data_IF_902107623689
#
_entry.id   IF_902107623689
#
_cell.length_a   1.000
_cell.length_b   1.000
_cell.length_c   1.000
_cell.angle_alpha   90.00
_cell.angle_beta   90.00
_cell.angle_gamma   90.00
#
_symmetry.space_group_name_H-M   'P 1'
#
loop_
_entity.id
_entity.type
_entity.pdbx_description
1 polymer ?
#
# COMPACT_ATOMS: atom_id res chain seq x y z
N UNK A 1 -1.57 36.22 57.90
CA UNK A 1 -2.61 34.51 57.56
C UNK A 1 -3.19 34.70 56.30
N UNK A 2 -4.58 35.27 55.99
CA UNK A 2 -5.19 35.41 55.44
C UNK A 2 -4.81 36.31 53.73
N UNK A 3 -3.66 37.09 53.87
CA UNK A 3 -3.12 38.16 53.12
C UNK A 3 -2.29 37.30 52.11
N UNK A 4 -1.48 36.02 52.74
CA UNK A 4 -0.54 35.24 52.77
C UNK A 4 -1.25 33.93 52.30
N UNK A 5 -2.37 33.21 51.81
CA UNK A 5 -3.40 32.42 51.58
C UNK A 5 -3.72 33.14 50.38
N UNK A 6 -4.46 34.16 50.14
CA UNK A 6 -4.68 34.89 49.32
C UNK A 6 -3.40 35.31 48.25
N UNK A 7 -2.38 35.49 48.43
CA UNK A 7 -0.99 35.73 47.36
C UNK A 7 -0.07 34.37 46.79
N UNK A 8 -0.85 33.13 47.56
CA UNK A 8 -0.21 31.84 47.32
C UNK A 8 -0.69 31.82 45.83
N UNK A 9 0.29 31.04 45.02
CA UNK A 9 0.29 30.33 43.73
C UNK A 9 -0.08 28.84 43.97
N UNK A 10 -0.07 28.27 45.22
CA UNK A 10 -0.04 26.42 45.06
C UNK A 10 -1.91 26.95 46.24
N UNK A 11 -2.75 26.00 45.06
CA UNK A 11 -3.92 25.66 45.91
C UNK A 11 -3.57 25.48 47.49
N UNK A 12 -4.71 25.43 48.31
CA UNK A 12 -4.66 25.96 49.47
C UNK A 12 -6.01 25.27 49.93
N UNK A 13 -6.06 24.44 50.46
CA UNK A 13 -7.68 23.82 51.69
C UNK A 13 -7.27 24.44 52.72
N UNK A 14 -8.57 24.81 53.60
CA UNK A 14 -8.71 25.16 54.58
C UNK A 14 -8.92 23.88 55.37
N UNK A 15 -8.57 23.61 56.68
CA UNK A 15 -9.23 22.55 57.51
C UNK A 15 -9.46 22.70 58.99
N UNK A 16 -9.94 24.24 59.48
CA UNK A 16 -9.95 24.23 60.92
C UNK A 16 -11.57 24.49 61.28
N UNK A 17 -11.65 23.01 61.57
CA UNK A 17 -12.61 22.76 62.04
C UNK A 17 -13.74 22.41 62.12
N UNK A 18 -15.02 21.91 63.38
CA UNK A 18 -16.35 21.54 62.80
C UNK A 18 -16.98 23.04 62.37
N UNK A 19 -18.21 22.84 61.83
CA UNK A 19 -19.38 23.61 60.66
C UNK A 19 -19.55 24.52 61.33
N UNK A 20 -19.04 24.85 62.57
CA UNK A 20 -19.80 26.28 62.79
C UNK A 20 -18.52 27.50 63.28
N UNK A 21 -17.52 27.49 63.46
CA UNK A 21 -16.12 27.92 63.13
C UNK A 21 -16.10 28.14 61.77
N UNK A 22 -15.99 29.59 62.07
CA UNK A 22 -15.51 30.43 60.48
C UNK A 22 -14.36 31.39 61.37
N UNK A 23 -13.05 30.92 60.26
CA UNK A 23 -12.00 32.03 60.21
C UNK A 23 -11.80 32.52 59.36
N UNK A 24 -10.97 33.71 59.28
CA UNK A 24 -11.13 34.50 57.56
C UNK A 24 -9.86 33.74 56.41
N UNK A 25 -9.40 32.95 57.01
CA UNK A 25 -8.26 31.86 56.27
C UNK A 25 -9.31 31.15 55.39
N UNK A 26 -10.63 30.37 55.89
CA UNK A 26 -11.65 29.77 55.31
C UNK A 26 -12.24 30.30 54.09
N UNK A 27 -12.27 31.45 54.01
CA UNK A 27 -12.82 32.63 52.83
C UNK A 27 -12.19 32.74 51.84
N UNK A 28 -10.64 33.15 52.22
CA UNK A 28 -9.26 33.10 51.17
C UNK A 28 -8.69 32.31 50.54
N UNK A 29 -8.95 30.85 51.13
CA UNK A 29 -8.37 29.22 50.63
C UNK A 29 -9.48 28.92 49.51
N UNK A 30 -9.05 28.21 48.84
CA UNK A 30 -9.56 27.75 47.31
C UNK A 30 -10.61 27.08 47.67
N UNK A 31 -10.65 25.97 48.55
CA UNK A 31 -11.58 24.79 49.40
C UNK A 31 -11.79 24.60 50.56
N UNK A 32 -12.90 24.60 51.34
CA UNK A 32 -12.83 24.21 52.87
C UNK A 32 -13.26 22.69 53.00
N UNK A 33 -12.06 22.25 53.96
CA UNK A 33 -12.75 20.71 54.48
C UNK A 33 -13.11 20.43 55.83
N UNK A 34 -13.84 19.97 56.66
CA UNK A 34 -14.25 19.56 57.53
C UNK A 34 -13.40 19.59 58.90
N UNK A 35 -12.26 18.58 58.61
CA UNK A 35 -11.38 18.25 59.06
C UNK A 35 -10.11 17.86 58.04
N UNK A 36 -9.04 18.12 59.08
CA UNK A 36 -7.78 17.80 58.47
C UNK A 36 -7.22 16.34 57.49
N UNK A 37 -8.08 15.39 58.12
CA UNK A 37 -8.40 14.28 57.29
C UNK A 37 -9.23 14.55 55.68
N UNK A 38 -9.97 15.04 55.57
CA UNK A 38 -11.17 15.12 55.04
C UNK A 38 -10.29 16.13 53.64
N UNK A 39 -9.45 17.38 54.05
CA UNK A 39 -8.52 17.93 53.28
C UNK A 39 -7.45 16.97 52.77
N UNK A 40 -6.71 16.14 53.19
CA UNK A 40 -6.15 15.30 52.78
C UNK A 40 -7.29 14.36 51.80
N UNK A 41 -8.11 13.63 51.95
CA UNK A 41 -8.83 12.68 50.81
C UNK A 41 -9.20 13.95 49.76
N UNK A 42 -9.21 15.16 49.90
CA UNK A 42 -9.81 16.07 48.85
C UNK A 42 -8.49 16.60 47.58
N UNK A 43 -7.32 15.81 48.40
CA UNK A 43 -5.68 16.67 48.08
C UNK A 43 -5.03 15.59 47.15
N UNK A 44 -5.81 14.44 47.55
CA UNK A 44 -4.95 13.04 46.91
C UNK A 44 -6.22 12.60 45.83
N UNK A 45 -5.57 12.13 44.45
CA UNK A 45 -5.88 10.69 44.03
C UNK A 45 -6.67 9.73 44.39
N UNK A 46 -7.90 9.38 44.04
CA UNK A 46 -7.85 7.94 44.72
C UNK A 46 -7.55 6.75 44.39
N UNK A 47 -7.12 6.21 44.88
CA UNK A 47 -6.42 4.83 44.61
C UNK A 47 -6.62 3.81 43.68
N UNK A 48 -8.28 3.83 43.58
CA UNK A 48 -9.47 2.49 42.46
C UNK A 48 -9.13 3.57 41.22
N UNK A 49 -9.21 4.79 41.20
CA UNK A 49 -9.23 5.48 39.94
C UNK A 49 -8.14 5.07 39.61
N UNK A 50 -6.64 5.49 40.14
CA UNK A 50 -5.22 5.64 39.79
C UNK A 50 -5.46 3.34 39.10
N UNK A 51 -5.55 2.82 40.15
CA UNK A 51 -5.86 1.03 39.39
C UNK A 51 -6.69 1.14 38.42
N UNK A 52 -7.54 1.75 38.16
CA UNK A 52 -8.67 1.48 37.17
C UNK A 52 -7.69 1.93 35.59
N UNK A 53 -6.88 3.33 35.99
CA UNK A 53 -5.80 4.03 34.86
C UNK A 53 -5.26 2.94 34.67
N UNK A 54 -4.05 2.75 35.56
CA UNK A 54 -3.30 1.12 35.22
C UNK A 54 -3.69 0.36 34.23
N UNK A 55 -5.24 -0.31 34.86
CA UNK A 55 -5.72 -1.42 33.80
C UNK A 55 -6.02 -0.97 32.57
N UNK A 56 -6.79 -0.19 32.18
CA UNK A 56 -7.05 0.80 31.54
C UNK A 56 -5.58 1.00 30.34
N UNK A 57 -4.27 1.07 30.58
CA UNK A 57 -3.09 1.39 29.79
C UNK A 57 -2.70 0.08 29.65
N UNK A 58 -2.84 -1.66 30.50
CA UNK A 58 -2.61 -2.61 30.52
C UNK A 58 -3.09 -3.13 28.99
N UNK A 59 -4.84 -2.80 29.26
CA UNK A 59 -5.77 -3.02 27.95
C UNK A 59 -5.19 -2.51 26.48
N UNK A 60 -4.73 -1.37 26.93
CA UNK A 60 -4.44 -0.41 25.26
C UNK A 60 -3.37 -1.59 24.88
N UNK A 61 -2.14 -1.30 26.03
CA UNK A 61 -0.50 -2.10 25.90
C UNK A 61 -1.08 -3.63 25.10
N UNK A 62 -1.80 -4.49 25.46
CA UNK A 62 -2.19 -5.80 24.87
C UNK A 62 -2.09 -5.72 23.65
N UNK A 63 -3.68 -4.88 23.27
CA UNK A 63 -4.28 -4.74 22.36
C UNK A 63 -3.07 -3.95 21.46
N UNK A 64 -2.28 -3.21 21.52
CA UNK A 64 -1.40 -3.10 20.63
C UNK A 64 -0.22 -4.24 20.08
N UNK A 65 -0.07 -4.45 20.84
CA UNK A 65 0.64 -5.75 20.96
C UNK A 65 -0.13 -6.94 20.16
N UNK A 66 -0.93 -7.51 19.73
CA UNK A 66 -1.83 -8.32 19.76
C UNK A 66 -2.30 -7.88 18.07
N UNK A 67 -2.36 -6.61 17.96
CA UNK A 67 -2.43 -5.99 16.93
C UNK A 67 -1.36 -5.72 16.19
N UNK A 68 0.10 -5.87 16.56
CA UNK A 68 1.38 -5.96 16.04
C UNK A 68 1.61 -7.18 15.49
N UNK A 69 1.43 -8.01 15.99
CA UNK A 69 1.10 -10.06 15.83
C UNK A 69 0.79 -10.16 14.63
N UNK A 70 -0.93 -9.54 14.98
CA UNK A 70 -1.77 -10.31 14.06
C UNK A 70 -1.47 -9.46 12.09
N UNK A 71 -1.35 -8.28 12.04
CA UNK A 71 -0.67 -7.71 10.94
C UNK A 71 0.93 -7.88 10.32
N UNK A 72 1.89 -8.90 11.26
CA UNK A 72 3.06 -9.44 10.85
C UNK A 72 2.46 -10.87 10.91
N UNK A 73 1.87 -11.61 11.11
CA UNK A 73 0.90 -12.39 10.72
C UNK A 73 0.73 -12.43 8.89
N UNK A 74 -0.46 -11.81 8.88
CA UNK A 74 -1.33 -11.12 7.37
C UNK A 74 0.34 -10.87 6.72
N UNK A 75 1.20 -9.94 6.75
CA UNK A 75 1.70 -9.79 5.96
C UNK A 75 2.82 -10.97 5.76
N UNK A 76 2.87 -11.80 6.55
CA UNK A 76 4.00 -13.23 6.27
C UNK A 76 3.08 -13.92 5.57
N UNK A 77 1.86 -13.86 5.54
CA UNK A 77 0.77 -14.98 5.07
C UNK A 77 0.63 -14.44 3.61
N UNK A 78 0.46 -13.19 3.08
CA UNK A 78 0.33 -12.62 1.95
C UNK A 78 1.64 -12.48 0.98
N UNK A 79 2.94 -12.83 2.05
CA UNK A 79 4.22 -13.42 1.39
C UNK A 79 4.61 -14.62 0.86
N UNK A 80 3.88 -15.25 1.60
CA UNK A 80 3.85 -16.60 1.65
C UNK A 80 2.62 -17.19 0.30
N UNK A 81 1.61 -16.54 0.50
CA UNK A 81 0.79 -16.89 -0.77
C UNK A 81 0.93 -16.06 -1.85
N UNK A 82 1.64 -15.73 -2.03
CA UNK A 82 2.16 -14.86 -3.65
C UNK A 82 2.74 -15.86 -4.30
N UNK A 83 1.58 -16.10 -5.03
CA UNK A 83 1.79 -16.69 -6.29
C UNK A 83 2.87 -17.42 -6.77
N UNK A 84 3.88 -16.42 -7.03
CA UNK A 84 5.21 -16.58 -7.10
C UNK A 84 6.20 -17.68 -6.96
N UNK A 85 6.19 -18.16 -5.07
CA UNK A 85 6.61 -18.88 -4.87
C UNK A 85 5.63 -20.12 -4.77
N UNK A 86 4.85 -20.00 -4.63
CA UNK A 86 4.13 -21.32 -4.90
C UNK A 86 3.85 -22.30 -5.83
N UNK A 87 4.06 -21.43 -7.06
CA UNK A 87 4.07 -22.05 -8.76
C UNK A 87 5.33 -21.09 -9.61
N UNK A 88 6.50 -21.05 -9.20
CA UNK A 88 8.06 -20.35 -9.85
C UNK A 88 7.62 -21.31 -11.37
N UNK A 89 7.42 -22.10 -11.78
CA UNK A 89 7.15 -22.78 -12.77
C UNK A 89 6.32 -22.15 -14.23
N UNK A 90 4.87 -21.74 -13.01
CA UNK A 90 4.52 -20.53 -13.81
C UNK A 90 4.90 -19.38 -14.22
N UNK A 91 5.42 -18.80 -13.67
CA UNK A 91 6.88 -17.56 -14.51
C UNK A 91 7.28 -18.02 -15.67
N UNK A 92 8.10 -19.30 -15.44
CA UNK A 92 8.67 -19.72 -16.80
C UNK A 92 7.69 -20.18 -18.11
N UNK A 93 6.60 -20.79 -17.86
CA UNK A 93 5.16 -20.91 -18.63
C UNK A 93 4.63 -19.83 -18.90
N UNK A 94 4.50 -18.35 -18.73
CA UNK A 94 4.35 -17.67 -19.63
C UNK A 94 5.75 -16.94 -20.66
N UNK A 95 6.70 -17.37 -20.02
CA UNK A 95 7.75 -16.42 -20.82
C UNK A 95 7.80 -18.12 -22.19
N UNK A 96 8.07 -19.14 -21.58
CA UNK A 96 8.09 -19.96 -22.64
C UNK A 96 6.67 -20.21 -24.00
N UNK A 97 5.70 -19.76 -23.59
CA UNK A 97 4.85 -19.59 -24.41
C UNK A 97 4.49 -17.99 -24.99
N UNK A 98 5.22 -17.04 -24.80
CA UNK A 98 5.90 -15.95 -25.65
C UNK A 98 6.99 -16.33 -26.46
N UNK A 99 7.82 -17.02 -26.32
CA UNK A 99 8.48 -17.26 -26.86
C UNK A 99 7.77 -18.01 -28.28
N UNK A 100 7.75 -18.92 -27.75
CA UNK A 100 6.60 -19.76 -28.82
C UNK A 100 5.73 -18.94 -30.08
N UNK A 101 5.09 -18.25 -29.47
CA UNK A 101 4.40 -16.95 -30.11
C UNK A 101 5.30 -16.43 -31.24
N UNK A 102 6.39 -15.88 -30.37
CA UNK A 102 7.34 -15.20 -31.32
C UNK A 102 7.95 -16.11 -32.57
N UNK A 103 8.45 -17.64 -32.57
CA UNK A 103 9.03 -18.32 -33.12
C UNK A 103 7.69 -18.55 -34.56
N UNK A 104 6.78 -19.02 -34.24
CA UNK A 104 5.92 -19.02 -34.90
C UNK A 104 5.63 -17.81 -36.16
N UNK A 105 5.36 -16.64 -35.25
CA UNK A 105 5.65 -15.50 -36.27
C UNK A 105 6.62 -15.28 -36.55
N UNK A 106 7.74 -15.59 -36.14
CA UNK A 106 9.13 -15.43 -37.44
C UNK A 106 8.91 -15.81 -38.58
N UNK A 107 8.24 -17.64 -38.50
CA UNK A 107 8.65 -18.46 -39.20
C UNK A 107 7.18 -18.64 -40.20
N UNK A 108 6.38 -17.72 -39.96
CA UNK A 108 4.93 -17.22 -40.78
C UNK A 108 5.50 -16.12 -41.64
N UNK A 109 6.28 -15.17 -40.90
CA UNK A 109 6.73 -13.90 -41.68
C UNK A 109 7.89 -14.74 -42.49
N UNK A 110 8.71 -15.45 -42.45
CA UNK A 110 9.54 -15.51 -43.67
C UNK A 110 9.11 -16.66 -44.55
N UNK A 111 8.02 -17.07 -44.29
CA UNK A 111 7.40 -18.23 -45.26
C UNK A 111 6.54 -17.51 -46.03
N UNK A 112 5.68 -16.47 -45.67
CA UNK A 112 5.12 -15.36 -46.50
C UNK A 112 5.78 -14.73 -47.47
N UNK A 113 7.00 -13.74 -46.95
CA UNK A 113 7.77 -13.28 -47.38
C UNK A 113 8.85 -14.50 -48.70
N UNK A 114 9.05 -15.20 -48.41
CA UNK A 114 9.26 -16.45 -49.52
C UNK A 114 8.63 -16.67 -50.58
N UNK A 115 7.37 -16.66 -50.31
CA UNK A 115 6.23 -17.26 -51.06
C UNK A 115 6.23 -15.81 -52.11
N UNK A 116 5.89 -14.73 -51.05
CA UNK A 116 5.63 -13.64 -52.06
C UNK A 116 7.15 -13.42 -53.21
N UNK A 117 8.34 -13.28 -52.96
CA UNK A 117 9.27 -13.22 -53.56
C UNK A 117 9.21 -14.27 -54.46
N UNK A 118 8.86 -15.74 -54.73
CA UNK A 118 9.01 -16.75 -55.56
C UNK A 118 7.91 -16.01 -56.80
N UNK A 119 6.93 -16.04 -56.62
CA UNK A 119 5.73 -15.48 -56.88
C UNK A 119 6.12 -14.08 -57.77
N UNK A 120 6.92 -13.04 -57.09
CA UNK A 120 7.36 -12.05 -58.04
C UNK A 120 8.14 -12.54 -59.24
N UNK A 121 9.01 -13.48 -58.70
CA UNK A 121 9.89 -13.81 -59.67
C UNK A 121 9.46 -15.01 -60.90
N UNK A 122 8.43 -15.35 -60.83
CA UNK A 122 7.47 -16.28 -61.93
C UNK A 122 6.56 -15.14 -62.60
N UNK A 123 6.48 -13.88 -62.23
CA UNK A 123 5.89 -12.81 -62.42
C UNK A 123 6.49 -12.15 -63.44
N UNK A 124 8.12 -11.96 -63.35
CA UNK A 124 8.66 -11.38 -64.03
C UNK A 124 9.53 -12.23 -64.47
N UNK A 125 9.70 -13.54 -65.07
CA UNK A 125 9.84 -14.82 -66.11
C UNK A 125 8.54 -14.60 -67.18
N UNK A 126 7.36 -14.78 -66.75
CA UNK A 126 6.24 -14.60 -67.35
C UNK A 126 6.35 -13.32 -68.56
N UNK A 127 6.43 -12.13 -67.61
CA UNK A 127 6.41 -11.15 -68.29
C UNK A 127 7.38 -11.00 -69.79
N UNK A 128 8.99 -11.59 -69.28
CA UNK A 128 10.55 -11.74 -69.81
C UNK A 128 9.85 -12.53 -70.92
N UNK A 129 9.40 -13.73 -70.95
CA UNK A 129 9.05 -14.56 -72.07
C UNK A 129 7.82 -13.90 -72.87
N UNK A 130 7.32 -13.63 -72.44
CA UNK A 130 6.21 -12.65 -73.32
C UNK A 130 6.78 -11.82 -74.12
N UNK A 131 7.96 -10.56 -73.51
CA UNK A 131 8.49 -9.59 -74.30
C UNK A 131 9.42 -10.43 -75.16
N UNK A 132 9.38 -11.55 -75.30
CA UNK A 132 10.70 -12.11 -76.12
C UNK A 132 9.91 -12.51 -77.16
N UNK A 133 8.56 -13.16 -76.90
CA UNK A 133 7.83 -13.58 -78.03
C UNK A 133 7.50 -12.26 -78.61
N UNK A 134 6.67 -11.38 -78.29
CA UNK A 134 5.99 -10.31 -78.73
C UNK A 134 7.32 -9.37 -79.97
N UNK A 135 8.96 -9.46 -78.95
CA UNK A 135 9.96 -8.87 -79.75
C UNK A 135 10.31 -9.56 -81.47
N UNK A 136 10.13 -10.92 -80.93
CA UNK A 136 10.39 -12.14 -81.73
C UNK A 136 9.14 -11.87 -83.45
N UNK A 137 7.47 -12.15 -82.98
CA UNK A 137 6.77 -11.50 -83.78
C UNK A 137 6.78 -10.69 -84.51
N UNK A 138 7.33 -9.58 -83.74
CA UNK A 138 7.45 -7.98 -84.73
C UNK A 138 8.13 -8.27 -85.26
N UNK A 139 9.77 -8.78 -85.38
CA UNK A 139 10.37 -8.73 -86.55
C UNK A 139 10.15 -9.99 -87.52
N UNK A 140 9.21 -11.08 -87.40
CA UNK A 140 9.12 -11.95 -88.51
C UNK A 140 8.23 -11.70 -89.36
N UNK A 141 7.21 -10.71 -88.47
CA UNK A 141 5.89 -9.52 -89.24
C UNK A 141 6.73 -8.50 -90.36
N UNK A 142 8.15 -7.78 -89.92
CA UNK A 142 8.68 -6.94 -90.64
C UNK A 142 9.16 -7.75 -91.87
N UNK A 143 9.79 -8.90 -91.34
CA UNK A 143 10.76 -9.21 -92.69
C UNK A 143 9.88 -10.23 -93.80
N UNK A 144 8.52 -10.59 -93.39
CA UNK A 144 6.81 -10.83 -94.01
C UNK A 144 6.27 -9.92 -95.40
N UNK A 145 6.34 -8.45 -94.82
CA UNK A 145 5.89 -7.24 -95.43
C UNK A 145 7.10 -6.26 -95.70
N UNK A 146 7.81 -6.69 -96.18
CA UNK A 146 9.21 -6.55 -97.37
C UNK A 146 9.40 -7.15 -98.48
#
# INVERSE_FOLDING_TARGET
MAEAIFNSKIPIISAVGHEIDFTISDFVADLRAPTPTAAAELAVPSTIELISYINQLNIRRNKGIVNIINKNKEKLLSLTSSYILKNPESIYEVKAQKIDNLVEKLLFIIKSKLDNNYNNLKHIEVRFNNNIKNTLNNKTNRYINN
#
